data_IF_905088018224
#
_entry.id   IF_905088018224
#
_cell.length_a   1.000
_cell.length_b   1.000
_cell.length_c   1.000
_cell.angle_alpha   90.00
_cell.angle_beta   90.00
_cell.angle_gamma   90.00
#
_symmetry.space_group_name_H-M   'P 1'
#
loop_
_entity.id
_entity.type
_entity.pdbx_description
1 polymer ?
#
# COMPACT_ATOMS: atom_id res chain seq x y z
N UNK A 1 -13.85 -6.52 -1.14
CA UNK A 1 -13.04 -5.97 -0.37
C UNK A 1 -11.74 -5.17 -1.48
N UNK A 2 -11.50 -3.68 -0.59
CA UNK A 2 -10.81 -2.82 -1.40
C UNK A 2 -9.74 -2.38 -0.28
N UNK A 3 -8.89 -1.31 -0.86
CA UNK A 3 -7.73 -0.82 0.17
C UNK A 3 -8.61 0.03 0.99
N UNK A 4 -9.76 0.96 1.22
CA UNK A 4 -9.99 1.49 1.71
C UNK A 4 -10.75 0.59 3.02
N UNK A 5 -11.12 -0.61 2.82
CA UNK A 5 -11.59 -1.68 3.98
C UNK A 5 -10.64 -1.50 5.42
N UNK A 6 -9.06 -1.39 4.53
CA UNK A 6 -8.07 -1.52 6.37
C UNK A 6 -7.93 -0.18 6.39
N UNK A 7 -7.49 0.25 5.16
CA UNK A 7 -6.76 1.73 5.02
C UNK A 7 -7.90 3.21 5.68
N UNK A 8 -8.55 3.28 6.64
CA UNK A 8 -9.12 4.22 6.58
C UNK A 8 -9.09 4.58 8.09
N UNK A 9 -9.43 5.85 8.99
CA UNK A 9 -9.52 6.13 10.17
C UNK A 9 -10.02 4.82 11.33
N UNK A 10 -11.06 4.09 10.89
CA UNK A 10 -11.57 2.95 11.77
C UNK A 10 -11.19 1.92 11.29
N UNK A 11 -10.60 1.66 10.42
CA UNK A 11 -9.71 0.01 9.52
C UNK A 11 -8.88 -0.12 10.79
N UNK A 12 -8.62 -1.86 10.67
CA UNK A 12 -7.43 -2.79 10.87
C UNK A 12 -6.21 -1.54 10.80
N UNK A 13 -5.87 -0.88 9.62
CA UNK A 13 -4.63 -0.31 9.77
C UNK A 13 -4.42 1.15 9.51
N UNK A 14 -5.27 1.57 10.51
CA UNK A 14 -5.35 3.29 10.99
C UNK A 14 -4.10 3.72 11.80
N UNK A 15 -2.97 2.41 12.26
CA UNK A 15 -2.15 2.73 13.07
C UNK A 15 -0.72 3.25 11.39
N UNK A 16 -0.92 2.86 10.67
CA UNK A 16 -0.15 2.91 10.14
C UNK A 16 -0.19 4.19 9.12
N UNK A 17 -0.76 5.22 9.33
CA UNK A 17 -1.19 6.47 8.79
C UNK A 17 -1.66 6.76 7.49
N UNK A 18 -2.25 4.97 6.48
CA UNK A 18 -1.85 5.40 4.84
C UNK A 18 -3.91 4.98 5.43
N UNK A 19 -4.34 6.25 4.49
CA UNK A 19 -5.88 6.14 4.64
C UNK A 19 -6.15 6.19 2.99
N UNK A 20 -6.62 5.41 2.47
CA UNK A 20 -7.16 5.33 0.91
C UNK A 20 -8.41 5.21 0.90
N UNK A 21 -9.44 5.89 1.57
CA UNK A 21 -11.12 6.28 1.43
C UNK A 21 -11.19 7.81 0.63
N UNK A 22 -12.45 7.69 -0.10
CA UNK A 22 -12.16 8.99 -0.77
C UNK A 22 -12.47 10.28 -0.21
N UNK A 23 -12.27 10.11 1.04
CA UNK A 23 -12.49 11.52 1.59
C UNK A 23 -11.14 11.68 1.70
N UNK A 24 -10.25 11.10 1.81
CA UNK A 24 -8.68 11.37 2.14
C UNK A 24 -8.17 12.21 0.77
N UNK A 25 -7.88 13.49 1.36
CA UNK A 25 -7.32 14.35 0.04
C UNK A 25 -6.03 13.86 0.06
N UNK A 26 -5.58 13.86 -1.11
CA UNK A 26 -4.15 13.58 -2.10
C UNK A 26 -3.05 14.63 -0.78
N UNK A 27 -2.25 13.60 -0.45
CA UNK A 27 -0.72 14.17 0.35
C UNK A 27 -0.16 13.34 0.86
N UNK A 28 0.68 13.43 2.11
CA UNK A 28 1.26 12.49 2.83
C UNK A 28 0.27 11.50 4.12
N UNK A 29 -1.24 11.70 4.12
CA UNK A 29 -2.16 10.54 4.69
C UNK A 29 -2.48 10.12 3.56
N UNK A 30 -2.57 10.36 2.01
CA UNK A 30 -3.19 9.13 1.31
C UNK A 30 -1.78 8.40 0.86
N UNK A 31 -0.56 8.65 0.96
CA UNK A 31 0.17 8.00 1.15
C UNK A 31 1.98 8.49 0.11
N UNK A 32 1.25 10.18 -0.86
CA UNK A 32 2.28 10.52 -1.54
C UNK A 32 3.61 11.00 -0.62
N UNK A 33 4.50 10.29 -1.03
CA UNK A 33 5.85 10.76 -0.24
C UNK A 33 5.89 10.21 1.17
N UNK A 34 4.98 9.63 1.83
CA UNK A 34 4.68 9.40 3.17
C UNK A 34 5.59 7.87 3.87
N UNK A 35 6.40 8.68 4.46
CA UNK A 35 7.43 7.57 5.13
C UNK A 35 6.52 6.28 6.07
N UNK A 36 6.84 5.05 6.00
CA UNK A 36 6.21 4.01 6.28
C UNK A 36 6.27 4.39 7.98
N UNK A 37 5.61 4.48 8.67
CA UNK A 37 5.57 4.52 10.44
C UNK A 37 5.40 2.70 10.88
N UNK A 38 4.49 1.98 10.25
CA UNK A 38 4.85 0.95 10.77
C UNK A 38 4.32 -0.55 9.80
N UNK A 39 5.48 -0.16 8.44
CA UNK A 39 5.66 -1.33 7.65
C UNK A 39 6.57 -2.39 7.60
N UNK A 40 7.51 -2.40 8.68
CA UNK A 40 8.79 -3.29 8.67
C UNK A 40 9.15 -4.03 7.58
N UNK A 41 9.19 -5.19 7.94
CA UNK A 41 9.94 -6.22 6.54
C UNK A 41 8.94 -5.58 4.92
N UNK A 42 7.53 -5.21 5.44
CA UNK A 42 6.58 -4.63 4.32
C UNK A 42 7.01 -3.30 3.99
N UNK A 43 8.09 -2.99 4.67
CA UNK A 43 8.94 -1.92 3.32
C UNK A 43 9.55 -2.05 2.43
N UNK A 44 10.23 -3.41 2.32
CA UNK A 44 10.84 -3.62 1.48
C UNK A 44 12.20 -2.86 1.19
N UNK A 45 12.68 -2.15 2.27
CA UNK A 45 13.97 -1.28 2.31
C UNK A 45 13.34 -0.28 1.06
N UNK A 46 12.12 0.24 0.68
CA UNK A 46 11.99 1.55 0.05
C UNK A 46 11.35 2.68 1.30
N UNK A 47 11.49 3.80 0.88
CA UNK A 47 11.37 5.17 1.79
C UNK A 47 9.74 5.60 2.07
N UNK A 48 9.39 5.39 1.06
CA UNK A 48 7.82 5.91 0.87
C UNK A 48 6.57 5.17 0.48
N UNK A 49 5.61 5.57 0.70
CA UNK A 49 4.35 4.55 0.79
C UNK A 49 3.96 4.64 -1.31
N UNK A 50 3.92 5.51 -1.36
CA UNK A 50 3.59 6.35 -2.77
C UNK A 50 4.56 6.92 -3.65
N UNK A 51 5.74 6.53 -4.34
CA UNK A 51 6.33 7.70 -5.10
C UNK A 51 5.89 8.17 -6.40
N UNK A 52 5.60 9.25 -6.88
CA UNK A 52 4.56 9.48 -8.12
C UNK A 52 5.62 9.25 -9.08
N UNK A 53 5.18 8.35 -10.44
CA UNK A 53 6.20 7.92 -11.52
C UNK A 53 6.90 7.43 -10.90
N UNK A 54 7.47 6.69 -9.92
CA UNK A 54 8.14 5.30 -9.81
C UNK A 54 7.91 4.39 -8.69
N UNK A 55 7.02 3.62 -9.87
CA UNK A 55 6.33 2.42 -8.84
C UNK A 55 7.34 2.01 -8.15
N UNK A 56 8.33 1.54 -8.67
CA UNK A 56 9.23 0.34 -8.44
C UNK A 56 9.51 1.01 -6.49
N UNK A 57 10.03 2.24 -6.99
CA UNK A 57 10.40 2.89 -5.33
C UNK A 57 9.37 2.74 -4.38
N UNK A 58 7.73 2.59 -4.37
CA UNK A 58 6.71 2.66 -3.80
C UNK A 58 6.70 1.38 -3.06
N UNK A 59 6.09 1.47 -1.85
CA UNK A 59 5.96 0.13 -0.47
C UNK A 59 4.95 -0.04 -1.40
N UNK A 60 3.92 0.48 -1.83
CA UNK A 60 2.53 -0.06 -2.37
C UNK A 60 2.96 -1.54 -3.10
N UNK A 61 3.46 -0.94 -4.22
CA UNK A 61 3.98 -1.67 -5.23
C UNK A 61 4.49 -3.03 -4.69
N UNK A 62 5.68 -2.55 -3.92
CA UNK A 62 6.48 -4.11 -3.36
C UNK A 62 5.36 -4.81 -2.56
N UNK A 63 4.64 -4.48 -1.64
CA UNK A 63 3.41 -5.21 -1.11
C UNK A 63 2.63 -5.87 -1.85
N UNK A 64 2.08 -5.23 -3.11
CA UNK A 64 0.78 -5.77 -4.08
C UNK A 64 1.68 -6.97 -4.81
N UNK A 65 3.29 -7.26 -5.04
CA UNK A 65 3.85 -7.83 -5.66
C UNK A 65 4.35 -9.00 -5.04
N UNK A 66 4.64 -9.03 -4.15
CA UNK A 66 4.74 -10.31 -2.68
C UNK A 66 3.90 -11.16 -2.29
N UNK A 67 4.67 -12.77 -2.01
CA UNK A 67 3.64 -13.37 -1.80
C UNK A 67 4.18 -13.67 -0.09
N UNK A 68 5.05 -13.12 0.48
CA UNK A 68 5.46 -13.32 1.71
C UNK A 68 4.38 -13.05 2.49
N UNK A 69 3.97 -14.11 3.81
CA UNK A 69 2.79 -13.71 4.48
C UNK A 69 2.90 -12.30 5.27
N UNK A 70 4.23 -11.88 5.93
CA UNK A 70 4.56 -10.98 6.65
C UNK A 70 4.86 -9.61 5.60
N UNK A 71 3.99 -9.29 4.37
CA UNK A 71 4.32 -8.42 3.20
C UNK A 71 3.60 -8.24 2.67
N UNK A 72 2.75 -9.53 1.79
CA UNK A 72 1.83 -9.02 0.73
C UNK A 72 0.48 -8.04 1.37
N UNK A 73 -0.36 -7.64 0.45
CA UNK A 73 -1.19 -6.75 0.70
C UNK A 73 -2.05 -7.07 -0.27
N UNK A 74 -3.53 -7.45 -0.17
CA UNK A 74 -4.24 -7.58 1.41
C UNK A 74 -3.43 -9.15 2.02
N UNK A 75 -3.10 -8.87 3.36
CA UNK A 75 -3.07 -9.71 4.23
C UNK A 75 -3.98 -11.15 4.58
N UNK A 76 -4.65 -10.94 3.75
CA UNK A 76 -6.06 -12.44 4.39
C UNK A 76 -6.44 -12.86 2.83
N UNK A 77 -6.61 -13.54 2.43
CA UNK A 77 -7.90 -14.23 1.64
C UNK A 77 -6.50 -14.56 -0.40
N UNK A 78 -5.24 -14.15 0.03
CA UNK A 78 -4.71 -14.15 -1.13
C UNK A 78 -4.05 -15.00 -1.54
N UNK A 79 -3.78 -16.01 -2.51
CA UNK A 79 -2.74 -16.83 -2.75
C UNK A 79 -1.78 -16.42 -3.74
N UNK A 80 -2.10 -15.54 -4.74
CA UNK A 80 -1.28 -14.86 -5.95
C UNK A 80 -1.06 -13.85 -6.07
N UNK A 81 -0.48 -13.22 -7.06
CA UNK A 81 -0.66 -11.81 -7.47
C UNK A 81 -1.73 -11.84 -8.35
N UNK A 82 -2.34 -10.47 -8.55
CA UNK A 82 -2.94 -10.60 -9.76
C UNK A 82 -2.55 -9.13 -10.26
N UNK A 83 -1.79 -9.95 -11.23
CA UNK A 83 -1.26 -9.21 -12.38
C UNK A 83 -1.94 -8.16 -13.41
N UNK A 84 -2.95 -7.93 -13.26
CA UNK A 84 -3.52 -6.65 -14.35
C UNK A 84 -3.81 -5.68 -13.31
N UNK A 85 -4.29 -5.97 -12.16
CA UNK A 85 -4.84 -5.02 -11.13
C UNK A 85 -3.26 -4.54 -10.91
N UNK A 86 -2.06 -5.24 -10.40
CA UNK A 86 -0.68 -4.49 -10.24
C UNK A 86 -0.30 -3.56 -11.51
N UNK A 87 -0.37 -3.96 -12.39
CA UNK A 87 -0.29 -3.74 -13.73
C UNK A 87 -0.97 -2.41 -13.50
N UNK A 88 -2.43 -1.93 -13.67
CA UNK A 88 -3.17 -0.96 -13.42
C UNK A 88 -2.35 0.68 -12.03
N UNK A 89 -2.20 -0.21 -10.83
CA UNK A 89 -1.67 0.72 -9.85
C UNK A 89 -0.76 1.12 -9.93
N UNK A 90 0.78 0.43 -11.00
CA UNK A 90 2.30 0.71 -11.66
C UNK A 90 1.82 1.65 -12.62
N UNK A 91 0.90 1.98 -12.85
CA UNK A 91 0.53 2.58 -14.30
C UNK A 91 0.38 3.94 -14.01
N UNK A 92 -0.29 4.75 -12.88
CA UNK A 92 -1.46 5.17 -12.15
C UNK A 92 -0.60 6.62 -11.46
#
# INVERSE_FOLDING_TARGET
INCAHCHNPAGPADTSGLFLDPETPMGPNFGLCKMPIAAGPGSGGRRFDIVPGQPDESILIYRLESLRPDVMMPELGRSGVHEESTALIRDW
#
